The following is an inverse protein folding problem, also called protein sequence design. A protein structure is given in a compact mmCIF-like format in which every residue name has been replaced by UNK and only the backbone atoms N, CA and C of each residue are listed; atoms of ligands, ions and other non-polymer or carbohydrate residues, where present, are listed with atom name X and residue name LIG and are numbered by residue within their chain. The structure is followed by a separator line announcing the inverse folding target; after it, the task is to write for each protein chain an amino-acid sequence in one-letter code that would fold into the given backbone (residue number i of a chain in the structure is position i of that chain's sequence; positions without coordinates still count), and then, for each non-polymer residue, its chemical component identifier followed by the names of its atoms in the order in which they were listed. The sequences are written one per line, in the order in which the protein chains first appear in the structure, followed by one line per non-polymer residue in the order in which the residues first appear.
data_IF_223418048659
#
_entry.id   IF_223418048659
#
_cell.length_a   1.000
_cell.length_b   1.000
_cell.length_c   1.000
_cell.angle_alpha   90.00
_cell.angle_beta   90.00
_cell.angle_gamma   90.00
#
_symmetry.space_group_name_H-M   'P 1'
#
loop_
_entity.id
_entity.type
_entity.pdbx_description
1 polymer ?
#
# COMPACT_ATOMS: atom_id res chain seq x y z
N UNK A 1 -4.47 -9.08 -17.63
CA UNK A 1 -5.73 -8.25 -17.26
C UNK A 1 -5.19 -7.55 -15.63
N UNK A 2 -5.63 -6.59 -15.98
CA UNK A 2 -5.51 -5.59 -14.75
C UNK A 2 -6.77 -5.29 -13.90
N UNK A 3 -7.28 -5.21 -12.74
CA UNK A 3 -8.39 -4.55 -11.74
C UNK A 3 -7.66 -3.89 -10.53
N UNK A 4 -8.87 -3.05 -10.03
CA UNK A 4 -8.48 -2.35 -9.96
C UNK A 4 -9.29 -2.16 -7.94
N UNK A 5 -9.12 -1.83 -7.28
CA UNK A 5 -9.76 -1.96 -5.85
C UNK A 5 -8.72 -0.56 -4.79
N UNK A 6 -9.39 -0.39 -3.93
CA UNK A 6 -8.83 0.12 -2.50
C UNK A 6 -9.70 -0.06 -1.38
N UNK A 7 -8.88 0.73 -0.45
CA UNK A 7 -10.29 0.40 0.30
C UNK A 7 -10.10 -0.96 1.55
N UNK A 8 -9.40 -1.63 1.73
CA UNK A 8 -9.59 -3.01 2.04
C UNK A 8 -10.05 -3.42 3.01
N UNK A 9 -9.05 -2.64 4.01
CA UNK A 9 -8.88 -2.31 5.51
C UNK A 9 -8.68 -3.81 6.16
N UNK A 10 -8.40 -4.83 5.92
CA UNK A 10 -8.15 -6.38 5.70
C UNK A 10 -9.50 -7.27 5.37
N UNK A 11 -10.44 -6.66 4.84
CA UNK A 11 -11.64 -7.13 4.41
C UNK A 11 -11.26 -7.49 3.09
N UNK A 12 -10.45 -9.07 2.70
CA UNK A 12 -10.24 -9.38 1.77
C UNK A 12 -11.93 -10.60 1.26
N UNK A 13 -12.22 -10.86 2.38
CA UNK A 13 -13.56 -11.45 1.63
C UNK A 13 -14.18 -11.26 0.18
N UNK A 14 -13.91 -9.90 0.06
CA UNK A 14 -14.45 -9.45 -0.91
C UNK A 14 -13.73 -10.15 -2.70
N UNK A 15 -12.49 -10.86 -2.35
CA UNK A 15 -12.00 -12.04 -3.29
C UNK A 15 -11.76 -13.06 -3.03
N UNK A 16 -13.60 -13.36 -2.44
CA UNK A 16 -13.48 -14.60 -2.63
C UNK A 16 -14.32 -14.88 -4.23
N UNK A 17 -14.50 -15.78 -4.39
CA UNK A 17 -15.01 -16.58 -5.72
C UNK A 17 -16.70 -16.21 -5.78
N UNK A 18 -17.48 -15.78 -4.81
CA UNK A 18 -18.66 -15.44 -4.50
C UNK A 18 -18.96 -14.55 -4.65
N UNK A 19 -18.09 -13.28 -4.67
CA UNK A 19 -18.09 -11.93 -4.49
C UNK A 19 -17.28 -11.36 -6.02
N UNK A 20 -16.24 -11.70 -6.09
CA UNK A 20 -15.48 -11.92 -7.59
C UNK A 20 -15.26 -12.95 -8.12
N UNK A 21 -16.22 -13.27 -9.31
CA UNK A 21 -16.45 -15.03 -10.05
C UNK A 21 -15.38 -14.93 -11.00
N UNK A 22 -15.03 -13.63 -11.50
CA UNK A 22 -13.99 -13.42 -12.84
C UNK A 22 -12.41 -13.60 -12.67
N UNK A 23 -12.12 -13.87 -11.02
CA UNK A 23 -10.98 -14.36 -10.39
C UNK A 23 -10.33 -15.88 -10.72
N UNK A 24 -11.88 -16.81 -11.00
CA UNK A 24 -11.60 -18.22 -11.62
C UNK A 24 -11.68 -18.02 -13.36
N UNK A 25 -11.21 -17.23 -13.68
CA UNK A 25 -10.37 -17.16 -15.13
C UNK A 25 -8.97 -16.67 -15.21
N UNK A 26 -8.42 -15.88 -13.96
CA UNK A 26 -7.28 -15.26 -13.85
C UNK A 26 -6.25 -16.40 -13.30
N UNK A 27 -4.82 -16.06 -13.67
CA UNK A 27 -3.75 -16.36 -13.20
C UNK A 27 -2.14 -15.48 -12.84
N UNK A 28 -1.56 -16.26 -12.49
CA UNK A 28 -0.61 -15.06 -11.48
C UNK A 28 0.11 -13.90 -12.58
N UNK A 29 -0.17 -14.08 -13.75
CA UNK A 29 0.22 -12.72 -14.67
C UNK A 29 -1.21 -11.81 -15.08
N UNK A 30 -2.18 -11.89 -14.42
CA UNK A 30 -3.28 -11.34 -13.89
C UNK A 30 -3.05 -10.64 -12.99
N UNK A 31 -3.56 -9.05 -12.64
CA UNK A 31 -3.12 -8.19 -11.67
C UNK A 31 -4.37 -7.76 -10.99
N UNK A 32 -4.32 -8.19 -9.44
CA UNK A 32 -5.82 -7.58 -8.95
C UNK A 32 -4.84 -6.28 -7.82
N UNK A 33 -4.99 -4.61 -7.84
CA UNK A 33 -4.33 -3.73 -7.57
C UNK A 33 -4.78 -2.77 -6.41
N UNK A 34 -4.51 -3.24 -4.87
CA UNK A 34 -5.33 -2.35 -4.37
C UNK A 34 -4.69 -0.95 -3.84
N UNK A 35 -5.58 0.22 -3.99
CA UNK A 35 -4.79 1.60 -4.59
C UNK A 35 -4.56 2.37 -3.45
N UNK A 36 -4.92 1.89 -2.03
CA UNK A 36 -4.45 2.27 -0.48
C UNK A 36 -5.25 1.12 0.63
N UNK A 37 -4.74 1.52 1.50
CA UNK A 37 -5.32 1.25 2.98
C UNK A 37 -5.47 -0.69 2.81
N UNK A 38 -4.59 -1.17 2.60
CA UNK A 38 -4.60 -2.61 2.54
C UNK A 38 -5.12 -3.13 3.72
N UNK A 39 -4.18 -2.67 4.65
CA UNK A 39 -4.00 -3.39 5.99
C UNK A 39 -3.75 -4.59 6.39
N UNK A 40 -3.64 -5.90 5.53
CA UNK A 40 -3.11 -6.78 5.73
C UNK A 40 -1.66 -6.87 6.81
N UNK A 41 -0.81 -6.49 7.22
CA UNK A 41 -0.12 -5.90 8.15
C UNK A 41 0.12 -4.73 8.84
N UNK A 42 -0.61 -4.91 10.12
CA UNK A 42 -0.74 -4.05 11.56
C UNK A 42 -0.31 -4.19 12.23
N UNK A 43 -0.18 -5.47 12.72
CA UNK A 43 -0.03 -5.93 14.64
C UNK A 43 1.43 -4.84 14.83
N UNK A 44 1.23 -4.09 15.61
CA UNK A 44 2.10 -2.91 16.51
C UNK A 44 3.15 -3.94 17.41
N UNK A 45 2.64 -5.11 17.99
CA UNK A 45 3.20 -5.51 18.70
C UNK A 45 4.23 -6.55 18.16
N UNK A 46 4.47 -7.07 16.97
CA UNK A 46 5.54 -7.77 16.08
C UNK A 46 6.52 -7.12 16.54
N UNK A 47 6.92 -5.60 16.74
CA UNK A 47 8.39 -5.00 17.28
C UNK A 47 8.26 -3.92 18.04
N UNK A 48 8.02 -4.60 19.22
CA UNK A 48 7.52 -3.52 20.43
C UNK A 48 8.44 -2.55 20.42
N UNK A 49 9.91 -3.29 20.12
CA UNK A 49 11.01 -2.69 20.24
C UNK A 49 12.04 -2.09 19.53
N UNK A 50 11.51 -0.95 18.39
CA UNK A 50 12.52 -0.94 17.52
C UNK A 50 12.33 -1.35 16.38
N UNK A 51 11.91 -1.16 15.24
CA UNK A 51 11.86 -1.85 13.65
C UNK A 51 12.91 -2.04 12.97
N UNK A 52 14.03 -1.00 13.63
CA UNK A 52 15.71 -0.74 13.63
C UNK A 52 16.53 -1.88 13.85
N UNK A 53 16.09 -2.49 14.98
CA UNK A 53 16.89 -3.79 14.92
C UNK A 53 16.78 -4.97 14.06
N UNK A 54 15.68 -4.97 13.38
CA UNK A 54 15.29 -6.21 12.24
C UNK A 54 15.90 -5.48 10.55
N UNK A 55 16.07 -4.16 10.49
CA UNK A 55 16.30 -3.96 9.30
C UNK A 55 17.91 -4.58 8.84
N UNK A 56 17.76 -5.16 7.36
CA UNK A 56 19.00 -5.55 6.91
C UNK A 56 19.01 -6.80 7.67
N UNK A 57 18.31 -7.52 7.97
CA UNK A 57 18.50 -9.03 8.22
C UNK A 57 17.36 -9.68 7.79
N UNK A 58 17.71 -11.19 7.37
CA UNK A 58 17.29 -11.62 6.98
C UNK A 58 15.53 -11.70 7.42
N UNK A 59 14.58 -11.52 6.68
CA UNK A 59 13.14 -11.52 7.30
C UNK A 59 12.81 -12.78 7.89
N UNK A 60 11.89 -12.52 9.20
CA UNK A 60 12.03 -13.89 9.17
C UNK A 60 9.86 -14.42 9.82
N UNK A 61 9.73 -14.78 8.74
CA UNK A 61 7.99 -15.13 8.08
C UNK A 61 7.33 -16.11 9.73
N UNK A 62 8.24 -16.84 10.58
CA UNK A 62 8.12 -17.78 11.54
C UNK A 62 7.35 -17.08 12.72
N UNK A 63 8.01 -15.80 12.69
CA UNK A 63 7.55 -14.97 13.95
C UNK A 63 6.23 -13.87 13.41
N UNK A 64 5.74 -14.13 12.18
CA UNK A 64 4.62 -13.01 12.30
C UNK A 64 3.28 -13.67 12.72
N UNK A 65 2.42 -12.59 13.25
CA UNK A 65 1.68 -12.89 13.77
C UNK A 65 0.50 -13.69 13.43
N UNK A 66 -0.35 -14.80 13.67
CA UNK A 66 -0.67 -16.07 13.47
C UNK A 66 -2.09 -15.34 12.42
N UNK A 67 -2.70 -14.02 13.07
CA UNK A 67 -4.11 -13.64 12.26
C UNK A 67 -3.71 -13.10 10.83
N UNK A 68 -2.42 -12.27 10.71
CA UNK A 68 -2.08 -11.81 9.72
C UNK A 68 -1.42 -12.46 8.98
N UNK A 69 -0.79 -13.86 9.40
CA UNK A 69 -0.21 -14.78 8.68
C UNK A 69 -1.20 -15.90 7.86
N UNK A 70 -2.28 -15.90 8.13
CA UNK A 70 -3.58 -16.61 7.78
C UNK A 70 -4.27 -15.51 6.68
N UNK A 71 -3.94 -14.66 7.39
CA UNK A 71 -4.62 -13.73 5.83
C UNK A 71 -4.17 -13.35 4.64
N UNK A 72 -2.50 -13.33 4.73
CA UNK A 72 -1.75 -13.38 3.58
C UNK A 72 -1.52 -14.38 3.19
N UNK A 73 -1.72 -15.43 3.51
CA UNK A 73 -1.49 -17.33 3.37
C UNK A 73 -3.06 -17.07 2.23
N UNK A 74 -4.05 -16.93 3.09
CA UNK A 74 -5.26 -16.79 1.88
C UNK A 74 -5.00 -16.28 1.10
N UNK A 75 -4.34 -14.65 0.50
CA UNK A 75 -4.41 -13.90 -0.52
C UNK A 75 -3.39 -14.41 -1.77
N UNK A 76 -2.35 -15.44 -0.85
CA UNK A 76 -1.36 -15.86 -1.96
C UNK A 76 -1.69 -17.41 -2.39
N UNK A 77 -2.96 -17.68 -1.58
CA UNK A 77 -3.36 -18.72 -2.60
C UNK A 77 -4.57 -18.76 -4.31
N UNK A 78 -4.91 -16.69 -3.74
CA UNK A 78 -6.04 -16.41 -4.79
C UNK A 78 -4.80 -16.55 -6.36
N UNK A 79 -5.70 -16.87 -7.45
CA UNK A 79 -5.05 -17.17 -9.08
C UNK A 79 -4.41 -15.92 -9.31
N UNK A 80 -4.45 -14.90 -9.25
CA UNK A 80 -3.94 -13.44 -9.60
C UNK A 80 -2.66 -13.47 -8.30
N UNK A 81 -2.04 -12.58 -9.17
CA UNK A 81 -0.90 -11.61 -8.33
C UNK A 81 -1.59 -10.41 -7.71
N UNK A 82 -2.04 -10.04 -6.41
CA UNK A 82 -2.07 -9.11 -5.81
C UNK A 82 -1.49 -7.63 -5.63
N UNK A 83 -1.09 -7.02 -6.22
CA UNK A 83 -0.25 -5.53 -5.91
C UNK A 83 -1.11 -4.48 -5.13
N UNK A 84 -0.53 -4.08 -4.52
CA UNK A 84 -0.69 -2.77 -2.79
C UNK A 84 -0.03 -1.28 -3.37
N UNK A 85 0.07 -0.32 -3.52
CA UNK A 85 0.33 0.28 -2.81
C UNK A 85 -0.37 1.11 -1.80
N UNK A 86 0.69 1.67 -0.20
CA UNK A 86 0.64 2.52 0.07
C UNK A 86 -0.82 3.33 0.75
N UNK A 87 -1.97 3.12 1.22
CA UNK A 87 -2.97 3.95 1.71
C UNK A 87 -2.27 5.32 2.78
N UNK A 88 -3.39 5.97 3.33
CA UNK A 88 -3.13 6.47 4.22
C UNK A 88 -3.02 6.37 6.36
N UNK A 89 -3.81 5.05 6.25
CA UNK A 89 -3.92 3.83 6.92
C UNK A 89 -3.19 2.77 7.06
N UNK A 90 -1.78 2.51 7.18
CA UNK A 90 -0.74 1.49 6.77
C UNK A 90 0.07 1.72 8.31
N UNK A 91 0.44 0.28 8.37
CA UNK A 91 1.92 0.38 9.50
C UNK A 91 2.97 0.21 8.35
N UNK A 92 3.49 1.81 8.42
CA UNK A 92 4.73 2.32 7.96
C UNK A 92 6.30 1.25 8.15
N UNK A 93 6.18 1.18 9.56
CA UNK A 93 7.51 0.60 10.02
C UNK A 93 7.68 -0.97 9.80
N UNK A 94 6.48 -1.97 9.98
CA UNK A 94 5.84 -3.29 9.35
C UNK A 94 6.32 -3.51 7.66
N UNK A 95 5.69 -2.47 7.30
CA UNK A 95 6.04 -2.76 5.97
C UNK A 95 7.16 -2.49 5.08
N UNK A 96 8.45 -1.54 6.04
CA UNK A 96 9.42 -1.28 5.64
C UNK A 96 10.79 -2.76 5.67
N UNK A 97 9.95 -3.29 7.11
CA UNK A 97 10.78 -4.49 7.18
C UNK A 97 10.66 -5.68 6.35
N UNK A 98 9.67 -6.21 5.56
CA UNK A 98 9.80 -6.78 4.29
C UNK A 98 10.70 -6.83 4.00
N UNK A 99 11.73 -7.72 2.66
CA UNK A 99 12.58 -7.79 1.81
C UNK A 99 12.38 -7.09 0.69
N UNK A 100 13.17 -6.14 -0.02
CA UNK A 100 13.05 -5.66 -1.32
C UNK A 100 13.60 -6.89 -2.56
N UNK A 101 12.81 -6.69 -3.62
CA UNK A 101 12.72 -7.61 -4.73
C UNK A 101 12.75 -6.31 -6.09
N UNK A 102 13.15 -6.70 -6.98
CA UNK A 102 13.52 -6.05 -8.28
C UNK A 102 11.96 -6.79 -9.12
N UNK A 103 11.42 -6.12 -9.63
CA UNK A 103 10.19 -6.45 -10.33
C UNK A 103 9.36 -5.43 -10.89
N UNK A 104 9.77 -6.50 -12.16
CA UNK A 104 8.84 -5.46 -13.52
C UNK A 104 9.19 -3.98 -13.66
N UNK A 105 10.46 -4.08 -13.31
CA UNK A 105 11.41 -2.63 -13.92
C UNK A 105 11.33 -1.49 -12.50
N UNK A 106 10.34 -1.93 -11.29
CA UNK A 106 11.12 -0.95 -10.36
C UNK A 106 11.49 -2.22 -9.42
N UNK A 107 11.05 -2.00 -7.25
CA UNK A 107 11.53 -2.21 -6.29
C UNK A 107 9.54 -2.66 -5.70
N UNK A 108 9.61 -4.22 -5.18
CA UNK A 108 8.52 -4.55 -4.69
C UNK A 108 9.23 -4.65 -3.06
N UNK A 109 8.12 -4.34 -2.11
CA UNK A 109 8.40 -5.17 -0.79
C UNK A 109 7.21 -6.17 -1.10
N UNK A 110 8.11 -7.59 -0.62
CA UNK A 110 7.53 -9.18 -0.81
C UNK A 110 6.73 -9.63 0.00
N UNK A 111 5.53 -9.36 0.33
CA UNK A 111 4.93 -9.60 1.51
C UNK A 111 5.09 -11.43 1.17
N UNK A 112 4.47 -11.67 0.35
CA UNK A 112 4.19 -13.36 -0.09
C UNK A 112 4.90 -13.13 -1.37
N UNK A 113 4.80 -14.31 -1.86
CA UNK A 113 5.65 -14.71 -3.64
C UNK A 113 4.55 -14.20 -4.89
N UNK A 114 2.88 -14.07 -4.63
CA UNK A 114 2.19 -13.06 -5.27
C UNK A 114 1.83 -12.26 -4.42
N UNK A 115 2.13 -11.24 -3.78
CA UNK A 115 1.39 -10.65 -2.86
C UNK A 115 2.47 -9.18 -2.46
N UNK A 116 2.58 -8.72 -3.09
CA UNK A 116 3.59 -7.19 -3.48
C UNK A 116 3.04 -5.60 -2.99
N UNK A 117 4.04 -5.41 -2.42
CA UNK A 117 3.88 -3.56 -1.97
C UNK A 117 4.68 -2.90 -3.09
N UNK A 118 4.14 -2.67 -4.37
CA UNK A 118 4.62 -1.72 -5.20
C UNK A 118 5.54 -0.02 -4.39
N UNK A 119 7.21 -0.13 -4.28
CA UNK A 119 7.12 0.69 -3.95
C UNK A 119 7.17 2.34 -4.53
N UNK A 120 6.89 3.16 -3.69
CA UNK A 120 6.38 4.53 -4.18
C UNK A 120 7.55 5.01 -4.96
N UNK A 121 7.54 5.85 -5.77
CA UNK A 121 8.25 6.59 -6.95
C UNK A 121 9.21 5.41 -8.16
N UNK A 122 8.63 4.65 -8.50
CA UNK A 122 9.02 3.73 -9.31
C UNK A 122 8.22 3.93 -10.42
N UNK A 123 8.26 3.17 -11.25
CA UNK A 123 7.63 3.00 -12.77
C UNK A 123 7.65 1.58 -13.01
N UNK A 124 7.01 0.76 -12.87
CA UNK A 124 6.29 -0.60 -13.14
C UNK A 124 5.96 -0.70 -14.80
N UNK A 125 6.32 -2.07 -15.03
CA UNK A 125 5.75 -2.56 -16.70
C UNK A 125 4.72 -3.62 -16.16
N UNK A 126 3.35 -3.06 -16.39
CA UNK A 126 1.94 -4.00 -15.82
C UNK A 126 1.27 -4.31 -16.52
N UNK A 127 1.15 -5.72 -17.18
CA UNK A 127 0.44 -6.07 -18.70
C UNK A 127 0.97 -5.13 -20.01
N UNK A 128 1.88 -4.89 -19.89
CA UNK A 128 2.36 -4.07 -20.88
C UNK A 128 1.88 -2.64 -20.69
N UNK A 129 1.57 -2.04 -19.52
CA UNK A 129 1.34 -0.76 -19.09
C UNK A 129 2.45 -0.29 -18.25
N UNK A 130 3.01 0.98 -18.22
CA UNK A 130 4.05 1.84 -17.77
C UNK A 130 3.01 2.12 -16.22
N UNK A 131 3.48 1.39 -15.45
CA UNK A 131 2.71 2.29 -14.14
C UNK A 131 3.53 2.89 -13.03
N UNK A 132 3.28 4.47 -13.06
CA UNK A 132 3.81 5.30 -12.31
C UNK A 132 3.24 4.92 -10.89
N UNK A 133 4.33 4.63 -9.90
CA UNK A 133 3.21 4.14 -8.23
C UNK A 133 3.68 5.30 -7.32
N UNK A 134 2.50 5.64 -6.70
CA UNK A 134 2.47 6.97 -5.27
C UNK A 134 1.49 6.69 -4.54
N UNK A 135 1.66 6.68 -3.34
CA UNK A 135 0.54 6.33 -2.26
C UNK A 135 1.22 7.46 -1.02
N UNK A 136 0.19 7.13 -0.11
CA UNK A 136 0.18 7.70 1.50
C UNK A 136 -0.15 9.15 1.17
N UNK A 137 -1.67 9.42 0.48
CA UNK A 137 -2.15 10.72 0.72
C UNK A 137 -2.23 10.84 2.35
N UNK A 138 -2.77 12.06 2.29
CA UNK A 138 -2.74 12.42 3.91
C UNK A 138 -4.48 12.27 4.07
N UNK A 139 -4.88 12.10 4.76
CA UNK A 139 -6.29 12.22 5.15
C UNK A 139 -6.57 13.34 5.70
N UNK A 140 -7.95 13.99 5.09
CA UNK A 140 -8.58 14.68 5.48
C UNK A 140 -9.56 14.77 6.63
N UNK A 141 -9.49 13.91 7.65
CA UNK A 141 -10.60 13.68 8.56
C UNK A 141 -9.43 14.86 9.83
N UNK A 142 -10.47 15.93 9.54
CA UNK A 142 -10.76 17.09 10.46
C UNK A 142 -10.72 16.63 11.41
N UNK A 143 -10.45 16.51 12.66
CA UNK A 143 -10.65 17.04 13.59
C UNK A 143 -10.23 18.36 13.82
N UNK A 144 -11.03 19.23 14.13
CA UNK A 144 -11.06 20.78 14.40
C UNK A 144 -10.15 21.02 14.72
N UNK A 145 -9.13 21.26 14.23
CA UNK A 145 -7.99 22.17 14.43
C UNK A 145 -8.40 23.32 13.64
N UNK A 146 -8.79 24.31 13.54
CA UNK A 146 -9.05 25.74 13.27
C UNK A 146 -7.50 26.34 13.22
N UNK A 147 -6.84 26.00 12.23
CA UNK A 147 -5.65 27.07 11.97
C UNK A 147 -5.82 28.05 11.22
N UNK A 148 -6.42 29.09 11.59
CA UNK A 148 -6.56 30.40 11.28
C UNK A 148 -5.11 31.03 9.67
N UNK A 149 -5.04 30.43 8.82
CA UNK A 149 -3.96 30.97 7.78
C UNK A 149 -4.13 32.44 7.58
N UNK A 150 -4.05 33.46 8.47
CA UNK A 150 -3.19 34.89 8.38
C UNK A 150 -2.73 34.93 6.63
N UNK A 151 -3.35 35.01 5.42
CA UNK A 151 -2.96 35.88 4.77
C UNK A 151 -2.72 36.61 4.37
N UNK A 152 -1.30 37.68 4.70
CA UNK A 152 -1.33 39.05 4.77
C UNK A 152 -0.61 38.95 3.25
N UNK A 153 -1.32 39.37 2.10
CA UNK A 153 -0.61 39.91 1.46
C UNK A 153 0.35 41.34 1.51
N UNK A 154 1.05 41.42 1.22
CA UNK A 154 2.18 42.48 1.17
C UNK A 154 1.43 43.30 0.25
N UNK A 155 1.04 44.91 1.21
CA UNK A 155 0.39 46.04 -0.14
C UNK A 155 1.68 46.62 -0.58
N UNK A 156 1.73 46.21 -2.01
CA UNK A 156 2.27 47.39 -2.73
C UNK A 156 1.35 47.28 -4.06
N UNK A 157 0.64 48.34 -3.97
CA UNK A 157 -0.14 49.26 -5.39
C UNK A 157 -0.87 50.20 -4.39
N UNK A 158 0.17 51.19 -4.57
CA UNK A 158 -0.28 52.96 -4.46
C UNK A 158 0.61 53.61 -5.09
N UNK A 159 0.08 53.96 -6.33
CA UNK A 159 -1.20 54.78 -6.81
C UNK A 159 -1.12 55.05 -7.80
N UNK A 160 -1.96 55.16 -8.65
CA UNK A 160 -2.79 55.97 -9.18
C UNK A 160 -3.77 57.18 -8.61
N UNK A 161 -3.55 58.58 -9.11
CA UNK A 161 -4.09 59.75 -9.21
C UNK A 161 -4.48 60.38 -7.55
N UNK A 162 -3.42 61.52 -7.79
CA UNK A 162 -4.15 62.88 -8.22
C UNK A 162 -3.02 63.93 -9.54
#
# INVERSE_FOLDING_TARGET
MIYLTGDTHRDFARFDKDIFPEQRELTKDDYVIILGDFGGVWDSNYHKKNYKEILGKDFDWSKEPISEKMLLDELEKKNFTTLFVTGNHENYDRLRTYPDKEWHGGVVKEIRPSVLLLKRGYVFDIDGYKCFTMGGARSHVLYEQITRIDYRPSAENSAFNS
#
